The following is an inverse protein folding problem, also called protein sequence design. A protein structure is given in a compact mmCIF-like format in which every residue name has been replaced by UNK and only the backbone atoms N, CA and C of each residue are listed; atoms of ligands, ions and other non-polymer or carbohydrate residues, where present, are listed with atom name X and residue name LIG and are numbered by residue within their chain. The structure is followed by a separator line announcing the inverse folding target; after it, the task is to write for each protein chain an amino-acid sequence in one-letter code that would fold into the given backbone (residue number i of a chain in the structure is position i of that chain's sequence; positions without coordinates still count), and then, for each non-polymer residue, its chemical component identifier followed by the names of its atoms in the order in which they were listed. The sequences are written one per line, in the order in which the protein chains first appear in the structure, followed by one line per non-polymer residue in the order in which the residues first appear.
data_IF_514978604545
#
_entry.id   IF_514978604545
#
_cell.length_a   1.000
_cell.length_b   1.000
_cell.length_c   1.000
_cell.angle_alpha   90.00
_cell.angle_beta   90.00
_cell.angle_gamma   90.00
#
_symmetry.space_group_name_H-M   'P 1'
#
loop_
_entity.id
_entity.type
_entity.pdbx_description
1 polymer ?
#
# COMPACT_ATOMS: atom_id res chain seq x y z
N UNK A 1 12.71 -14.88 -17.88
CA UNK A 1 11.61 -13.94 -17.62
C UNK A 1 12.07 -12.38 -18.00
N UNK A 2 11.91 -12.02 -18.54
CA UNK A 2 12.44 -10.62 -18.93
C UNK A 2 11.25 -9.32 -17.83
N UNK A 3 11.66 -8.83 -17.02
CA UNK A 3 11.38 -8.04 -16.28
C UNK A 3 11.70 -6.44 -16.54
N UNK A 4 10.85 -5.32 -16.55
CA UNK A 4 11.27 -4.12 -16.81
C UNK A 4 10.73 -2.85 -15.49
N UNK A 5 11.50 -2.05 -14.84
CA UNK A 5 11.04 -1.45 -14.06
C UNK A 5 10.40 0.09 -14.87
N UNK A 6 9.55 0.54 -14.45
CA UNK A 6 8.35 1.76 -14.35
C UNK A 6 9.28 2.62 -13.70
N UNK A 7 10.27 4.06 -14.05
CA UNK A 7 10.14 4.95 -13.43
C UNK A 7 9.01 6.05 -13.80
N UNK A 8 8.21 6.39 -12.43
CA UNK A 8 7.30 7.50 -12.36
C UNK A 8 7.71 8.66 -11.65
N UNK A 9 7.01 9.79 -11.81
CA UNK A 9 7.24 10.90 -10.75
C UNK A 9 6.59 10.18 -9.71
N UNK A 10 6.93 10.95 -8.50
CA UNK A 10 6.24 10.72 -7.23
C UNK A 10 4.95 10.88 -7.06
N UNK A 11 4.48 10.07 -7.11
CA UNK A 11 2.75 9.43 -6.84
C UNK A 11 2.30 10.55 -5.38
N UNK A 12 1.63 11.54 -5.85
CA UNK A 12 0.91 12.21 -4.90
C UNK A 12 -0.22 11.75 -4.38
N UNK A 13 -0.79 11.70 -3.21
CA UNK A 13 -2.17 11.51 -2.55
C UNK A 13 -3.56 11.55 -3.29
N UNK A 14 -4.32 10.82 -3.87
CA UNK A 14 -5.74 11.22 -4.53
C UNK A 14 -5.34 11.02 -6.10
N UNK A 15 -3.71 11.02 -6.64
CA UNK A 15 -3.93 11.27 -8.06
C UNK A 15 -4.84 9.75 -8.32
N UNK A 16 -5.30 9.98 -9.73
CA UNK A 16 -5.92 9.15 -9.83
C UNK A 16 -5.54 7.90 -11.33
N UNK A 17 -5.46 6.44 -10.45
CA UNK A 17 -4.32 5.58 -10.97
C UNK A 17 -4.23 5.55 -12.58
N UNK A 18 -5.53 5.38 -13.30
CA UNK A 18 -5.61 5.31 -14.52
C UNK A 18 -4.87 5.98 -15.70
N UNK A 19 -5.00 7.75 -14.90
CA UNK A 19 -4.41 8.60 -15.56
C UNK A 19 -2.64 8.20 -15.34
N UNK A 20 -2.14 7.50 -14.16
CA UNK A 20 -0.96 7.44 -13.95
C UNK A 20 -0.51 6.29 -14.63
N UNK A 21 -1.34 5.07 -15.36
CA UNK A 21 -0.93 3.78 -16.15
C UNK A 21 -0.64 4.26 -17.48
N UNK A 22 -2.28 5.01 -17.86
CA UNK A 22 -1.64 5.72 -18.96
C UNK A 22 -0.88 6.85 -19.55
N UNK A 23 -0.19 7.46 -18.61
CA UNK A 23 1.26 8.33 -18.73
C UNK A 23 2.22 7.20 -19.09
N UNK A 24 2.65 6.15 -17.90
CA UNK A 24 3.56 5.44 -17.97
C UNK A 24 3.85 4.05 -18.61
N UNK A 25 2.90 3.45 -18.76
CA UNK A 25 2.43 1.57 -18.61
C UNK A 25 2.14 1.47 -20.27
N UNK A 26 0.87 2.15 -20.86
CA UNK A 26 -0.18 1.50 -21.40
C UNK A 26 0.60 1.41 -22.91
N UNK A 27 1.34 2.15 -23.13
CA UNK A 27 2.32 1.69 -24.78
C UNK A 27 2.98 0.47 -24.18
N UNK A 28 3.11 -0.02 -23.29
CA UNK A 28 4.14 -0.97 -22.71
C UNK A 28 3.19 -2.20 -22.69
N UNK A 29 1.64 -2.53 -22.64
CA UNK A 29 0.81 -3.11 -22.14
C UNK A 29 0.80 -4.00 -23.90
N UNK A 30 0.60 -5.19 -23.70
CA UNK A 30 0.52 -6.27 -25.15
C UNK A 30 -0.20 -7.41 -23.91
N UNK A 31 -0.45 -8.04 -24.68
CA UNK A 31 -0.71 -9.39 -24.39
C UNK A 31 0.34 -10.52 -23.81
N UNK A 32 -0.21 -11.15 -22.81
CA UNK A 32 0.85 -11.90 -21.81
C UNK A 32 1.81 -11.14 -21.51
N UNK A 33 1.23 -9.82 -20.74
CA UNK A 33 2.20 -9.43 -20.25
C UNK A 33 1.55 -8.93 -18.56
N UNK A 34 2.57 -9.21 -17.43
CA UNK A 34 1.91 -9.31 -16.28
C UNK A 34 2.55 -7.60 -16.03
N UNK A 35 1.31 -7.13 -15.45
CA UNK A 35 1.61 -5.64 -15.18
C UNK A 35 1.72 -5.66 -12.97
N UNK A 36 2.93 -5.52 -12.41
CA UNK A 36 2.87 -5.49 -10.61
C UNK A 36 2.74 -4.56 -10.61
N UNK A 37 1.76 -3.86 -9.66
CA UNK A 37 2.12 -2.58 -9.11
C UNK A 37 1.96 -2.82 -7.48
N UNK A 38 2.88 -1.99 -6.85
CA UNK A 38 2.92 -2.22 -5.79
C UNK A 38 1.48 -1.59 -4.88
N UNK A 39 1.38 -1.98 -3.86
CA UNK A 39 -0.16 -1.55 -2.36
C UNK A 39 0.18 -0.54 -2.54
N UNK A 40 1.58 0.44 -2.35
CA UNK A 40 1.95 1.41 -2.21
C UNK A 40 1.43 2.45 -2.77
N UNK A 41 1.56 2.47 -4.25
CA UNK A 41 0.86 3.35 -5.20
C UNK A 41 -0.65 3.15 -4.92
N UNK A 42 -1.26 1.90 -4.69
CA UNK A 42 -2.61 1.93 -4.90
C UNK A 42 -3.13 2.26 -3.61
N UNK A 43 -2.47 2.32 -2.35
CA UNK A 43 -3.38 3.00 -1.12
C UNK A 43 -3.08 4.73 -1.21
N UNK A 44 -1.92 5.17 -2.21
CA UNK A 44 -1.86 6.71 -2.09
C UNK A 44 -3.07 6.86 -3.26
N UNK A 45 -2.74 6.35 -4.23
CA UNK A 45 -4.07 6.92 -4.79
C UNK A 45 -5.52 7.01 -4.42
N UNK A 46 -5.91 5.69 -3.93
CA UNK A 46 -6.92 5.56 -3.01
C UNK A 46 -7.26 6.28 -1.98
N UNK A 47 -6.15 7.24 -1.38
CA UNK A 47 -6.00 7.95 -0.40
C UNK A 47 -5.88 7.26 1.08
N UNK A 48 -5.90 5.75 1.14
CA UNK A 48 -5.77 5.11 2.35
C UNK A 48 -4.31 5.31 2.95
N UNK A 49 -4.70 7.10 3.46
CA UNK A 49 -3.33 7.30 4.09
C UNK A 49 -3.56 7.94 5.44
N UNK A 50 -2.99 8.24 6.30
CA UNK A 50 -3.26 8.76 7.61
C UNK A 50 -1.85 9.86 7.76
N UNK A 51 -2.34 10.87 8.45
CA UNK A 51 -1.41 11.85 9.18
C UNK A 51 -0.62 11.44 10.12
N UNK A 52 0.65 11.36 10.31
CA UNK A 52 1.31 10.96 11.66
C UNK A 52 0.92 11.62 12.58
N UNK A 53 0.19 12.53 12.70
CA UNK A 53 0.27 13.08 13.96
C UNK A 53 -1.38 13.13 14.04
N UNK A 54 -2.20 12.95 13.35
CA UNK A 54 -3.59 12.36 13.75
C UNK A 54 -4.21 11.40 14.53
N UNK A 55 -2.47 10.10 14.41
CA UNK A 55 -3.27 9.04 15.18
C UNK A 55 -1.80 8.06 15.18
N UNK A 56 -1.11 7.23 16.72
CA UNK A 56 -0.26 6.62 16.52
C UNK A 56 -0.48 5.68 15.63
N UNK A 57 0.66 4.82 15.74
CA UNK A 57 0.39 3.61 14.26
C UNK A 57 -0.44 2.39 15.53
N UNK A 58 -0.16 2.36 17.25
CA UNK A 58 -0.35 1.34 17.57
C UNK A 58 -2.37 1.69 17.66
N UNK A 59 -2.73 3.11 17.81
CA UNK A 59 -3.87 3.29 17.81
C UNK A 59 -4.77 3.23 16.14
N UNK A 60 -3.91 3.18 14.98
CA UNK A 60 -4.27 2.91 13.64
C UNK A 60 -4.29 1.62 13.30
N UNK A 61 -3.62 0.99 14.19
CA UNK A 61 -3.74 -0.75 14.03
C UNK A 61 -5.24 -1.17 14.80
N UNK A 62 -5.25 -0.83 16.10
CA UNK A 62 -6.34 -1.17 16.42
C UNK A 62 -7.63 -1.20 16.00
N UNK A 63 -7.55 0.21 15.31
CA UNK A 63 -9.05 1.22 14.67
C UNK A 63 -8.62 -0.42 13.14
N UNK A 64 -7.52 -0.59 12.84
CA UNK A 64 -8.06 -1.26 11.86
C UNK A 64 -8.02 -3.08 11.55
N UNK A 65 -7.52 -3.36 12.61
CA UNK A 65 -7.61 -4.64 13.08
C UNK A 65 -8.85 -5.40 13.11
N UNK A 66 -9.17 -6.47 12.69
CA UNK A 66 -10.76 -7.09 13.33
C UNK A 66 -10.23 -7.79 14.74
N UNK A 67 -9.18 -8.48 14.40
CA UNK A 67 -8.75 -9.08 16.40
C UNK A 67 -6.82 -8.56 16.46
N UNK A 68 -6.79 -8.44 18.03
CA UNK A 68 -5.03 -8.51 17.79
C UNK A 68 -4.68 -10.20 18.54
N UNK A 69 -3.87 -10.84 17.65
CA UNK A 69 -3.11 -11.79 17.84
C UNK A 69 -2.73 -12.12 19.17
N UNK A 70 -1.05 -11.54 18.41
CA UNK A 70 -0.29 -11.47 19.79
C UNK A 70 0.61 -9.72 19.33
N UNK A 71 1.37 -9.84 20.44
CA UNK A 71 2.85 -8.68 20.18
C UNK A 71 3.44 -8.87 20.73
N UNK A 72 4.88 -9.50 19.03
CA UNK A 72 5.95 -9.80 19.89
C UNK A 72 7.04 -8.70 18.84
N UNK A 73 8.20 -8.46 19.71
CA UNK A 73 9.59 -8.38 18.72
C UNK A 73 9.04 -6.60 17.97
N UNK A 74 8.44 -5.78 18.84
CA UNK A 74 7.85 -4.87 17.97
C UNK A 74 6.76 -4.94 17.24
N UNK A 75 6.90 -6.27 16.58
CA UNK A 75 5.21 -6.72 15.64
C UNK A 75 3.97 -7.10 16.34
N UNK A 76 3.28 -6.18 15.74
CA UNK A 76 1.86 -6.94 16.41
C UNK A 76 1.61 -7.58 15.63
N UNK A 77 0.85 -8.81 15.44
CA UNK A 77 0.45 -9.82 14.78
C UNK A 77 -1.45 -9.30 14.76
N UNK A 78 -1.78 -9.29 13.69
CA UNK A 78 -3.31 -9.19 13.73
C UNK A 78 -4.15 -9.80 12.85
N UNK A 79 -5.23 -10.12 12.94
CA UNK A 79 -6.42 -10.75 11.85
C UNK A 79 -7.03 -9.03 11.23
N UNK A 80 -7.27 -9.16 9.61
CA UNK A 80 -7.74 -8.29 8.94
C UNK A 80 -8.02 -8.89 7.97
N UNK A 81 -9.74 -8.73 7.20
CA UNK A 81 -10.37 -9.47 6.30
C UNK A 81 -10.55 -10.91 6.01
N UNK A 82 -10.29 -11.85 7.77
CA UNK A 82 -9.88 -13.18 7.75
C UNK A 82 -8.50 -13.26 7.35
N UNK A 83 -7.55 -12.65 6.63
CA UNK A 83 -5.96 -12.72 6.97
C UNK A 83 -5.15 -12.48 8.43
N UNK A 84 -4.88 -13.29 8.72
CA UNK A 84 -3.33 -12.65 9.56
C UNK A 84 -2.15 -12.31 9.12
N UNK A 85 -2.35 -11.00 9.55
CA UNK A 85 -1.22 -9.75 8.89
C UNK A 85 -0.52 -9.14 10.05
N UNK A 86 0.56 -9.00 9.60
CA UNK A 86 1.57 -7.95 10.79
C UNK A 86 0.85 -6.40 10.41
N UNK A 87 0.54 -5.99 11.82
CA UNK A 87 -0.08 -4.43 12.09
C UNK A 87 -0.87 -4.45 11.22
N UNK A 88 -2.01 -5.03 10.90
CA UNK A 88 -3.36 -4.73 10.13
C UNK A 88 -2.72 -4.60 8.58
N UNK A 89 -1.81 -4.37 8.66
CA UNK A 89 -1.16 -4.40 7.21
C UNK A 89 -0.69 -2.88 6.91
N UNK A 90 -0.99 -1.87 7.96
CA UNK A 90 -0.41 -0.80 8.17
C UNK A 90 1.61 -0.31 7.90
N UNK A 91 1.40 0.55 6.61
CA UNK A 91 2.93 0.46 6.42
C UNK A 91 3.30 1.79 6.57
N UNK A 92 4.49 2.09 7.51
CA UNK A 92 5.02 4.13 7.64
C UNK A 92 6.44 3.96 6.77
N UNK A 93 6.74 2.76 6.36
CA UNK A 93 8.43 3.28 5.75
C UNK A 93 8.39 3.87 4.41
N UNK A 94 7.32 4.85 3.73
CA UNK A 94 8.19 5.30 2.66
C UNK A 94 6.66 7.03 3.65
N UNK A 95 6.59 6.98 4.81
CA UNK A 95 5.44 7.92 4.93
C UNK A 95 6.65 9.10 5.49
N UNK A 96 5.96 10.54 5.17
CA UNK A 96 6.73 11.73 5.73
C UNK A 96 6.47 12.37 6.67
#
# INVERSE_FOLDING_TARGET
MYVKAIYTHRIECGEVLEQVLDRYVSELLKEEVVLAITSKIISICQKQVVCKTACSKEELIKREADAIVDMAHSICLTIKDNILIPSAGIDESNGN
#
